data_IF_121979609952
#
_entry.id   IF_121979609952
#
_cell.length_a   1.000
_cell.length_b   1.000
_cell.length_c   1.000
_cell.angle_alpha   90.00
_cell.angle_beta   90.00
_cell.angle_gamma   90.00
#
_symmetry.space_group_name_H-M   'P 1'
#
loop_
_entity.id
_entity.type
_entity.pdbx_description
1 polymer ?
#
# COMPACT_ATOMS: atom_id res chain seq x y z
N UNK A 1 36.47 -10.78 56.57
CA UNK A 1 36.15 -9.64 55.30
C UNK A 1 36.55 -10.49 54.29
N UNK A 2 36.18 -11.51 53.43
CA UNK A 2 36.59 -11.65 52.41
C UNK A 2 36.26 -11.27 51.53
N UNK A 3 36.86 -11.57 50.28
CA UNK A 3 35.84 -10.96 48.33
C UNK A 3 34.85 -11.06 48.21
N UNK A 4 33.98 -12.00 48.89
CA UNK A 4 32.51 -12.46 48.29
C UNK A 4 31.93 -11.83 49.02
N UNK A 5 31.94 -10.48 49.92
CA UNK A 5 30.12 -9.94 50.33
C UNK A 5 30.74 -8.68 49.61
N UNK A 6 31.75 -8.09 48.89
CA UNK A 6 31.43 -7.38 48.10
C UNK A 6 30.97 -7.33 46.76
N UNK A 7 30.67 -8.83 46.56
CA UNK A 7 29.61 -9.55 45.00
C UNK A 7 28.60 -9.63 45.63
N UNK A 8 27.99 -10.05 46.60
CA UNK A 8 26.87 -9.96 47.25
C UNK A 8 26.15 -8.38 47.44
N UNK A 9 27.15 -7.49 47.40
CA UNK A 9 26.34 -6.45 48.07
C UNK A 9 25.73 -5.57 46.48
N UNK A 10 26.52 -6.16 45.19
CA UNK A 10 26.31 -5.18 43.69
C UNK A 10 25.01 -6.29 43.12
N UNK A 11 24.19 -7.07 43.68
CA UNK A 11 23.42 -7.86 43.25
C UNK A 11 21.70 -7.53 43.71
N UNK A 12 21.58 -6.82 44.54
CA UNK A 12 20.38 -6.23 45.13
C UNK A 12 19.87 -4.61 45.08
N UNK A 13 20.72 -4.25 43.90
CA UNK A 13 20.22 -2.97 42.71
C UNK A 13 19.18 -2.95 41.90
N UNK A 14 17.88 -3.48 41.66
CA UNK A 14 17.04 -3.41 41.10
C UNK A 14 17.07 -2.21 40.54
N UNK A 15 16.94 -1.56 38.87
CA UNK A 15 17.05 -0.48 38.49
C UNK A 15 15.73 0.37 39.41
N UNK A 16 16.14 1.43 39.98
CA UNK A 16 15.41 2.52 40.91
C UNK A 16 14.43 2.88 39.61
N UNK A 17 13.58 2.87 39.75
CA UNK A 17 12.18 3.62 38.94
C UNK A 17 12.57 5.22 39.23
N UNK A 18 13.20 5.15 37.87
CA UNK A 18 14.12 6.92 37.41
C UNK A 18 12.64 7.37 36.88
N UNK A 19 11.98 8.45 37.86
CA UNK A 19 10.88 8.83 37.44
C UNK A 19 10.54 9.24 35.78
N UNK A 20 9.82 8.55 34.75
CA UNK A 20 9.60 9.15 33.81
C UNK A 20 9.45 10.89 33.55
N UNK A 21 10.17 11.37 33.25
CA UNK A 21 10.53 12.81 32.40
C UNK A 21 9.46 13.37 32.00
N UNK A 22 8.26 14.14 32.41
CA UNK A 22 7.32 14.21 32.14
C UNK A 22 7.40 15.07 30.61
N UNK A 23 8.94 16.15 30.40
CA UNK A 23 9.39 16.63 29.52
C UNK A 23 10.15 16.05 28.40
N UNK A 24 10.17 14.86 28.74
CA UNK A 24 10.83 14.04 27.56
C UNK A 24 10.15 14.34 26.16
N UNK A 25 10.30 14.80 25.28
CA UNK A 25 9.34 14.79 24.20
C UNK A 25 9.49 13.57 23.77
N UNK A 26 7.94 13.13 23.72
CA UNK A 26 7.47 12.01 23.07
C UNK A 26 7.57 11.83 21.75
N UNK A 27 8.24 11.61 21.45
CA UNK A 27 8.66 11.35 19.75
C UNK A 27 7.25 10.88 19.46
N UNK A 28 6.38 11.51 18.93
CA UNK A 28 5.02 11.69 18.85
C UNK A 28 4.97 12.40 17.91
N UNK A 29 3.90 12.18 16.33
CA UNK A 29 3.94 12.57 15.50
C UNK A 29 2.89 13.70 15.38
N UNK A 30 3.70 14.66 14.73
CA UNK A 30 3.31 16.37 14.62
C UNK A 30 1.91 15.91 14.24
N UNK A 31 0.67 16.25 15.90
CA UNK A 31 -0.89 16.14 15.35
C UNK A 31 -1.54 17.30 14.60
N UNK A 32 -2.55 17.03 14.03
CA UNK A 32 -3.24 18.05 13.55
C UNK A 32 -2.59 18.78 11.61
N UNK A 33 -2.24 18.12 11.71
CA UNK A 33 -1.27 18.81 10.10
C UNK A 33 -1.93 18.26 9.00
N UNK A 34 -2.50 17.16 8.85
CA UNK A 34 -3.33 16.34 7.37
C UNK A 34 -4.84 16.84 7.69
N UNK A 35 -5.49 17.30 6.86
CA UNK A 35 -6.82 17.33 6.24
C UNK A 35 -7.34 16.42 5.67
N UNK A 36 -8.78 15.86 5.79
CA UNK A 36 -9.48 15.03 5.01
C UNK A 36 -8.95 14.81 3.55
N UNK A 37 -9.18 15.87 2.99
CA UNK A 37 -8.21 16.38 1.56
C UNK A 37 -7.39 15.19 1.63
N UNK A 38 -5.80 15.68 2.10
CA UNK A 38 -4.94 15.13 2.05
C UNK A 38 -4.50 13.63 2.74
N UNK A 39 -5.64 13.47 3.56
CA UNK A 39 -5.63 12.14 3.65
C UNK A 39 -6.30 10.92 2.43
N UNK A 40 -7.31 11.62 2.08
CA UNK A 40 -8.00 11.10 0.58
C UNK A 40 -6.61 10.97 -0.53
N UNK A 41 -6.51 11.69 -0.89
CA UNK A 41 -5.09 12.21 -1.58
C UNK A 41 -3.88 10.88 -1.24
N UNK A 42 -3.32 10.86 -0.11
CA UNK A 42 -2.81 9.77 0.30
C UNK A 42 -3.09 8.04 0.56
N UNK A 43 -4.52 8.28 0.34
CA UNK A 43 -5.03 6.43 -0.17
C UNK A 43 -5.12 6.73 -1.90
N UNK A 44 -5.23 7.55 -2.35
CA UNK A 44 -5.25 7.25 -3.39
C UNK A 44 -3.28 7.16 -4.29
N UNK A 45 -2.71 8.11 -3.43
CA UNK A 45 -1.41 7.89 -3.64
C UNK A 45 -0.97 6.16 -3.68
N UNK A 46 -1.66 5.80 -2.26
CA UNK A 46 -1.18 4.33 -2.06
C UNK A 46 -2.09 3.36 -3.26
N UNK A 47 -2.88 3.84 -3.85
CA UNK A 47 -3.36 2.98 -4.73
C UNK A 47 -2.59 2.65 -5.49
N UNK A 48 -1.61 3.75 -6.34
CA UNK A 48 -1.08 3.64 -7.53
C UNK A 48 -1.92 3.38 -8.82
N UNK A 49 -2.93 4.44 -9.28
CA UNK A 49 -3.85 3.37 -10.54
C UNK A 49 -3.53 3.47 -11.43
N UNK A 50 -2.36 3.99 -11.83
CA UNK A 50 -1.60 3.51 -13.23
C UNK A 50 -1.29 1.73 -13.23
N UNK A 51 0.02 2.08 -12.00
CA UNK A 51 0.28 0.31 -11.60
C UNK A 51 -0.52 -0.16 -11.39
N UNK A 52 -1.83 0.13 -10.85
CA UNK A 52 -2.64 -1.14 -11.18
C UNK A 52 -3.25 -1.16 -12.41
N UNK A 53 -3.43 -0.01 -13.23
CA UNK A 53 -3.84 -0.59 -14.77
C UNK A 53 -3.01 -0.91 -15.73
N UNK A 54 -1.79 -0.60 -15.71
CA UNK A 54 -1.19 -1.08 -16.70
C UNK A 54 -0.35 -2.44 -15.91
N UNK A 55 -0.37 -2.94 -14.69
CA UNK A 55 0.58 -3.97 -13.61
C UNK A 55 -0.80 -5.11 -13.72
N UNK A 56 -1.56 -5.03 -12.80
CA UNK A 56 -2.49 -5.97 -12.79
C UNK A 56 -3.36 -5.96 -14.23
N UNK A 57 -4.15 -4.62 -14.72
CA UNK A 57 -4.97 -4.93 -16.30
C UNK A 57 -5.11 -6.04 -16.76
N UNK A 58 -3.94 -5.77 -17.44
CA UNK A 58 -3.47 -6.81 -18.68
C UNK A 58 -3.68 -8.41 -17.69
N UNK A 59 -3.38 -8.62 -17.08
CA UNK A 59 -3.40 -10.24 -15.76
C UNK A 59 -4.65 -10.51 -15.77
N UNK A 60 -5.54 -9.43 -15.41
CA UNK A 60 -6.83 -9.88 -15.31
C UNK A 60 -7.56 -9.84 -17.04
N UNK A 61 -7.23 -9.27 -17.84
CA UNK A 61 -7.70 -8.99 -19.07
C UNK A 61 -7.44 -10.80 -19.36
N UNK A 62 -6.67 -11.03 -19.64
CA UNK A 62 -6.20 -12.42 -19.97
C UNK A 62 -7.02 -13.16 -19.20
N UNK A 63 -7.10 -13.02 -17.81
CA UNK A 63 -7.23 -14.26 -17.26
C UNK A 63 -8.52 -14.33 -17.14
N UNK A 64 -9.85 -13.32 -17.28
CA UNK A 64 -11.21 -13.25 -17.20
C UNK A 64 -11.74 -12.94 -18.34
N UNK A 65 -11.36 -12.32 -18.93
CA UNK A 65 -11.43 -11.43 -20.79
C UNK A 65 -12.64 -10.50 -20.40
N UNK A 66 -13.54 -10.39 -20.44
CA UNK A 66 -14.76 -9.28 -21.08
C UNK A 66 -15.31 -9.52 -19.36
N UNK A 67 -15.04 -10.57 -18.83
CA UNK A 67 -15.56 -10.09 -16.98
C UNK A 67 -14.79 -9.65 -16.50
N UNK A 68 -13.75 -9.20 -16.54
CA UNK A 68 -12.79 -8.05 -15.87
C UNK A 68 -13.42 -7.17 -15.27
N UNK A 69 -14.41 -5.80 -15.23
CA UNK A 69 -15.21 -5.19 -14.61
C UNK A 69 -16.17 -6.13 -13.34
N UNK A 70 -16.26 -7.24 -13.64
CA UNK A 70 -17.15 -7.60 -12.38
C UNK A 70 -16.33 -8.33 -11.38
N UNK A 71 -14.94 -8.36 -12.07
CA UNK A 71 -14.49 -9.51 -10.78
C UNK A 71 -13.83 -7.90 -9.98
N UNK A 72 -13.70 -6.74 -10.27
CA UNK A 72 -13.28 -5.40 -9.75
C UNK A 72 -14.36 -5.20 -8.71
N UNK A 73 -15.53 -5.34 -9.75
CA UNK A 73 -16.71 -5.05 -8.74
C UNK A 73 -17.12 -5.83 -7.53
N UNK A 74 -17.17 -7.57 -8.06
CA UNK A 74 -17.18 -8.01 -6.99
C UNK A 74 -16.06 -7.84 -5.44
N UNK A 75 -14.63 -7.81 -6.45
CA UNK A 75 -13.87 -7.41 -4.98
C UNK A 75 -13.98 -5.73 -4.27
N UNK A 76 -14.17 -5.34 -5.05
CA UNK A 76 -14.30 -3.61 -4.64
C UNK A 76 -15.58 -3.89 -3.23
N UNK A 77 -16.42 -4.69 -3.59
CA UNK A 77 -17.81 -4.96 -2.80
C UNK A 77 -17.21 -6.24 -1.26
N UNK A 78 -16.35 -6.91 -1.76
CA UNK A 78 -15.99 -7.87 -0.54
C UNK A 78 -15.31 -6.85 0.25
N UNK A 79 -14.57 -6.16 -0.56
CA UNK A 79 -13.33 -5.05 0.18
C UNK A 79 -14.31 -3.92 1.64
N UNK A 80 -15.61 -3.42 1.11
CA UNK A 80 -16.38 -2.49 1.05
C UNK A 80 -17.44 -3.16 2.76
N UNK A 81 -17.57 -4.73 2.47
CA UNK A 81 -17.97 -5.44 3.29
C UNK A 81 -16.98 -5.35 4.65
N UNK A 82 -15.83 -6.40 4.44
CA UNK A 82 -14.38 -5.69 4.93
C UNK A 82 -14.61 -4.98 5.87
N UNK A 83 -14.57 -3.83 5.50
CA UNK A 83 -13.62 -2.47 5.76
C UNK A 83 -15.52 -2.13 6.55
N UNK A 84 -16.34 -2.15 6.65
CA UNK A 84 -17.89 -2.29 7.37
C UNK A 84 -17.01 -2.95 9.07
N UNK A 85 -16.70 -4.11 8.87
CA UNK A 85 -16.45 -4.64 9.96
C UNK A 85 -14.91 -3.85 11.07
N UNK A 86 -13.79 -3.68 9.76
CA UNK A 86 -13.10 -3.29 10.39
C UNK A 86 -12.73 -1.49 11.07
N UNK A 87 -13.70 -0.95 10.52
CA UNK A 87 -13.84 1.06 11.15
C UNK A 87 -14.69 0.29 12.44
N UNK A 88 -15.35 -0.40 12.60
CA UNK A 88 -16.31 -1.14 13.78
C UNK A 88 -15.12 -0.97 14.84
N UNK A 89 -14.65 -1.75 14.36
CA UNK A 89 -13.20 -2.46 15.13
C UNK A 89 -11.97 -1.60 15.93
N UNK A 90 -11.89 -0.37 14.89
CA UNK A 90 -11.03 0.73 14.98
C UNK A 90 -11.39 1.26 16.23
N UNK A 91 -12.88 1.51 16.18
CA UNK A 91 -13.15 2.16 17.39
C UNK A 91 -12.94 2.12 19.15
N UNK A 92 -12.35 0.60 18.81
CA UNK A 92 -12.19 0.19 20.39
C UNK A 92 -10.98 0.03 20.61
N UNK A 93 -10.09 -0.13 19.44
CA UNK A 93 -8.56 -0.63 19.48
C UNK A 93 -8.06 1.12 18.57
N UNK A 94 -7.28 1.90 19.35
CA UNK A 94 -6.77 2.70 18.61
C UNK A 94 -5.26 2.40 18.81
N UNK A 95 -4.83 1.52 18.19
CA UNK A 95 -3.52 1.37 18.72
C UNK A 95 -2.56 1.54 16.62
N UNK A 96 -1.83 1.77 16.93
CA UNK A 96 -0.75 2.19 15.58
C UNK A 96 -0.44 0.41 15.15
N UNK A 97 -0.73 -0.62 16.07
CA UNK A 97 -0.21 -1.80 15.58
C UNK A 97 -1.06 -2.15 14.29
N UNK A 98 -2.36 -1.58 13.98
CA UNK A 98 -3.20 -2.15 13.14
C UNK A 98 -3.83 -3.44 12.95
N UNK A 99 -4.01 -4.57 11.95
CA UNK A 99 -4.77 -5.39 12.12
C UNK A 99 -4.00 -6.42 13.22
N UNK A 100 -2.46 -6.42 13.26
CA UNK A 100 -1.80 -7.91 14.19
C UNK A 100 -2.34 -7.00 15.74
N UNK A 101 -2.65 -5.89 15.99
CA UNK A 101 -3.47 -5.35 17.19
C UNK A 101 -4.72 -5.84 17.31
N UNK A 102 -5.38 -6.54 16.21
CA UNK A 102 -6.94 -6.92 16.19
C UNK A 102 -6.96 -8.53 16.16
N UNK A 103 -5.85 -8.99 15.79
CA UNK A 103 -5.58 -10.62 15.46
C UNK A 103 -5.20 -10.44 17.04
N UNK A 104 -4.13 -9.94 17.75
CA UNK A 104 -3.46 -10.31 19.03
C UNK A 104 -4.81 -9.94 20.37
N UNK A 105 -5.48 -9.70 19.90
CA UNK A 105 -7.10 -9.03 20.79
C UNK A 105 -8.06 -10.20 20.33
N UNK A 106 -8.02 -10.18 19.23
CA UNK A 106 -9.53 -11.61 18.89
C UNK A 106 -9.07 -13.07 18.96
N UNK A 107 -8.18 -13.25 18.89
CA UNK A 107 -7.38 -14.65 18.36
C UNK A 107 -5.80 -15.18 19.36
N UNK A 108 -5.40 -13.66 19.64
CA UNK A 108 -4.50 -14.24 20.67
C UNK A 108 -2.80 -13.69 19.98
N UNK A 109 -1.91 -13.64 20.85
CA UNK A 109 -0.59 -13.29 20.56
C UNK A 109 0.07 -14.46 19.15
N UNK A 110 0.04 -15.75 19.44
CA UNK A 110 0.17 -16.79 18.41
C UNK A 110 0.03 -16.41 17.02
N UNK A 111 -1.22 -16.08 16.90
CA UNK A 111 -1.85 -16.14 15.78
C UNK A 111 -1.53 -14.45 15.27
N UNK A 112 -1.75 -13.55 16.12
CA UNK A 112 -0.69 -12.24 15.43
C UNK A 112 0.62 -12.00 15.35
N UNK A 113 1.58 -13.03 15.81
CA UNK A 113 2.40 -13.30 15.52
C UNK A 113 2.67 -13.90 13.95
N UNK A 114 1.86 -14.78 13.75
CA UNK A 114 1.74 -15.67 12.34
C UNK A 114 1.56 -14.16 11.42
N UNK A 115 0.26 -13.50 11.85
CA UNK A 115 -0.40 -12.75 10.67
C UNK A 115 0.98 -11.50 10.65
N UNK A 116 1.66 -11.25 11.50
CA UNK A 116 2.93 -10.27 11.49
C UNK A 116 4.01 -10.42 10.52
N UNK A 117 4.49 -11.91 10.44
CA UNK A 117 4.94 -12.39 9.83
C UNK A 117 4.41 -12.60 8.58
N UNK A 118 3.28 -12.96 7.89
CA UNK A 118 2.17 -12.85 7.06
C UNK A 118 2.19 -11.46 6.44
N UNK A 119 2.39 -10.63 6.49
CA UNK A 119 2.03 -8.74 6.65
C UNK A 119 2.98 -8.44 5.72
N UNK A 120 4.62 -8.89 7.05
CA UNK A 120 5.88 -8.85 6.35
C UNK A 120 6.19 -9.30 5.09
N UNK A 121 6.03 -10.40 4.73
CA UNK A 121 6.42 -10.98 3.69
C UNK A 121 5.31 -10.40 2.58
N UNK A 122 4.11 -10.27 2.46
CA UNK A 122 3.18 -9.69 1.33
C UNK A 122 3.46 -8.16 1.14
N UNK A 123 4.18 -7.55 2.47
CA UNK A 123 4.87 -6.29 1.85
C UNK A 123 6.11 -6.10 1.17
N UNK A 124 7.07 -6.98 1.49
CA UNK A 124 8.14 -7.22 0.95
C UNK A 124 7.88 -8.05 -0.46
N UNK A 125 7.28 -8.89 -0.45
CA UNK A 125 6.25 -9.21 -2.03
C UNK A 125 5.75 -7.95 -3.18
N UNK A 126 5.09 -7.21 -2.29
CA UNK A 126 4.75 -6.08 -3.10
C UNK A 126 5.85 -4.95 -4.00
N UNK A 127 6.85 -4.95 -2.57
CA UNK A 127 7.66 -4.39 -2.83
C UNK A 127 8.87 -5.16 -3.94
N UNK A 128 9.05 -5.85 -4.28
CA UNK A 128 9.75 -6.41 -5.09
C UNK A 128 8.99 -6.23 -6.76
N UNK A 129 7.48 -6.28 -6.95
CA UNK A 129 7.03 -6.44 -7.60
C UNK A 129 6.64 -4.93 -8.12
N UNK A 130 6.61 -4.27 -7.41
CA UNK A 130 6.33 -2.39 -7.36
C UNK A 130 7.44 -1.92 -8.56
N UNK A 131 8.81 -2.50 -7.96
CA UNK A 131 10.41 -2.06 -8.16
C UNK A 131 10.70 -2.72 -9.50
N UNK A 132 10.41 -3.62 -9.88
CA UNK A 132 10.26 -4.73 -11.06
C UNK A 132 9.42 -3.98 -12.11
N UNK A 133 8.62 -3.80 -11.94
CA UNK A 133 7.29 -3.35 -12.71
C UNK A 133 8.06 -1.42 -12.61
N UNK A 134 8.30 -1.13 -12.34
CA UNK A 134 9.00 0.35 -12.70
C UNK A 134 9.99 0.24 -13.84
N UNK A 135 10.84 -0.70 -13.15
CA UNK A 135 12.37 -1.16 -14.07
C UNK A 135 11.70 -1.55 -15.52
N UNK A 136 11.11 -2.39 -15.17
CA UNK A 136 10.15 -3.18 -16.80
C UNK A 136 9.92 -1.60 -17.87
N UNK A 137 9.01 -0.52 -16.84
CA UNK A 137 7.98 0.07 -17.68
C UNK A 137 9.55 1.15 -18.23
N UNK A 138 10.28 1.60 -17.01
CA UNK A 138 11.33 2.70 -17.00
C UNK A 138 11.96 2.26 -18.47
N UNK A 139 12.70 1.31 -18.82
CA UNK A 139 12.92 0.73 -20.11
C UNK A 139 12.37 0.56 -21.06
N UNK A 140 11.28 0.38 -21.08
CA UNK A 140 10.49 0.45 -22.14
C UNK A 140 10.30 1.32 -22.82
N UNK A 141 9.74 2.46 -21.88
CA UNK A 141 9.91 3.76 -22.35
C UNK A 141 11.01 4.18 -22.89
N UNK A 142 12.15 4.39 -22.73
CA UNK A 142 13.71 4.72 -23.32
C UNK A 142 13.97 3.92 -24.00
N UNK A 143 13.89 2.72 -24.28
CA UNK A 143 14.10 1.65 -25.37
C UNK A 143 13.32 2.46 -26.44
N UNK A 144 11.79 2.89 -26.42
CA UNK A 144 10.94 3.33 -27.31
C UNK A 144 11.16 4.63 -27.62
N UNK A 145 11.26 5.72 -27.42
CA UNK A 145 11.50 6.77 -27.00
C UNK A 145 13.48 7.58 -27.62
N UNK A 146 14.06 6.41 -27.31
CA UNK A 146 15.83 7.05 -27.65
C UNK A 146 16.46 5.80 -28.30
N UNK A 147 15.99 4.87 -28.14
CA UNK A 147 16.73 3.25 -28.78
C UNK A 147 17.46 2.68 -27.86
N UNK A 148 18.04 3.21 -26.48
CA UNK A 148 18.70 3.23 -25.08
C UNK A 148 17.91 1.86 -24.50
N UNK A 149 18.47 0.86 -24.97
CA UNK A 149 18.22 -0.28 -24.06
C UNK A 149 18.93 -1.01 -22.81
N UNK A 150 18.42 0.46 -21.91
CA UNK A 150 19.52 -0.05 -20.21
C UNK A 150 18.94 -0.86 -19.23
N UNK A 151 19.62 -1.95 -18.83
CA UNK A 151 18.43 -2.77 -18.07
C UNK A 151 18.04 -2.25 -16.75
N UNK A 152 16.53 -2.88 -16.44
CA UNK A 152 15.81 -2.68 -15.13
C UNK A 152 16.76 -2.23 -14.46
N UNK A 153 17.59 -2.46 -13.61
CA UNK A 153 17.91 -2.82 -12.68
C UNK A 153 18.78 -1.16 -12.24
N UNK A 154 19.06 -0.60 -13.14
CA UNK A 154 19.81 0.48 -13.39
C UNK A 154 18.43 1.58 -13.37
N UNK A 155 17.41 1.47 -13.88
CA UNK A 155 16.66 2.28 -13.76
C UNK A 155 15.77 2.33 -12.53
N UNK A 156 15.66 0.91 -11.74
CA UNK A 156 15.41 1.17 -10.11
C UNK A 156 16.42 1.45 -8.98
N UNK A 157 17.83 1.14 -9.80
CA UNK A 157 18.96 2.01 -8.55
C UNK A 157 19.11 2.99 -8.86
N UNK A 158 18.61 3.99 -9.95
CA UNK A 158 18.72 5.59 -10.12
C UNK A 158 17.20 6.06 -9.11
N UNK A 159 15.89 5.62 -9.47
CA UNK A 159 14.50 5.82 -8.72
C UNK A 159 15.32 6.17 -7.55
N UNK A 160 15.81 4.80 -6.80
CA UNK A 160 15.99 4.64 -5.33
C UNK A 160 17.15 5.76 -5.07
N UNK A 161 17.93 6.25 -5.62
CA UNK A 161 19.27 6.92 -5.15
C UNK A 161 17.89 8.47 -5.56
N UNK A 162 17.51 8.65 -6.22
CA UNK A 162 16.76 9.72 -5.75
C UNK A 162 15.80 10.28 -5.03
N UNK A 163 14.56 8.34 -4.56
CA UNK A 163 13.54 8.97 -3.64
C UNK A 163 14.80 9.25 -2.53
N UNK A 164 15.70 8.63 -1.89
CA UNK A 164 16.68 8.75 -0.87
C UNK A 164 17.08 9.99 -0.75
N UNK A 165 18.00 10.85 -1.70
CA UNK A 165 18.02 11.82 -1.68
C UNK A 165 16.85 12.83 -1.11
N UNK A 166 15.83 12.69 -1.98
CA UNK A 166 14.85 13.58 -1.64
C UNK A 166 14.08 13.24 0.07
N UNK A 167 13.76 12.15 0.33
CA UNK A 167 13.27 11.83 1.85
C UNK A 167 14.58 12.20 2.45
N UNK A 168 16.00 12.58 2.32
CA UNK A 168 16.68 12.89 3.36
C UNK A 168 16.89 14.61 3.34
N UNK A 169 16.26 15.12 2.27
CA UNK A 169 16.05 16.59 2.60
C UNK A 169 14.65 17.19 2.98
N UNK A 170 13.93 15.90 3.23
CA UNK A 170 12.71 16.54 3.92
C UNK A 170 11.33 15.62 3.11
N UNK A 171 10.48 15.45 4.19
CA UNK A 171 9.22 14.67 3.81
C UNK A 171 8.44 15.57 2.90
N UNK A 172 8.03 17.22 3.32
CA UNK A 172 7.63 17.83 2.61
C UNK A 172 7.78 18.22 0.72
N UNK A 173 8.93 17.86 1.00
CA UNK A 173 9.12 18.04 -0.84
C UNK A 173 8.71 16.35 -1.67
N UNK A 174 8.86 15.69 -0.82
CA UNK A 174 8.22 14.34 -1.13
C UNK A 174 7.12 14.12 -1.31
N UNK A 175 6.38 14.68 -0.32
CA UNK A 175 4.71 14.94 -0.40
C UNK A 175 4.03 15.80 -1.43
N UNK A 176 4.89 16.81 -1.82
CA UNK A 176 4.39 17.55 -2.95
C UNK A 176 4.58 16.97 -4.66
N UNK A 177 5.37 16.58 -4.72
CA UNK A 177 6.19 15.66 -5.26
C UNK A 177 5.27 14.82 -6.09
N UNK A 178 4.56 13.70 -5.19
CA UNK A 178 3.73 12.83 -5.03
C UNK A 178 2.36 13.13 -5.43
N UNK A 179 2.40 14.43 -5.03
CA UNK A 179 0.99 15.42 -5.38
C UNK A 179 0.80 15.50 -6.88
N UNK A 180 2.21 15.95 -7.22
CA UNK A 180 1.84 16.13 -8.63
C UNK A 180 1.94 15.05 -9.77
N UNK A 181 2.61 14.11 -9.20
CA UNK A 181 2.32 13.17 -10.16
C UNK A 181 1.28 12.41 -9.92
N UNK A 182 0.67 12.19 -9.00
CA UNK A 182 -1.00 11.40 -8.86
C UNK A 182 -2.03 12.71 -9.70
N UNK A 183 -2.08 13.56 -9.66
CA UNK A 183 -2.55 14.80 -10.34
C UNK A 183 -2.59 14.35 -11.52
N UNK A 184 -1.02 14.18 -12.50
CA UNK A 184 -1.10 13.96 -13.74
C UNK A 184 -1.69 12.66 -14.30
N UNK A 185 -1.26 11.53 -13.02
CA UNK A 185 -1.45 10.40 -13.76
C UNK A 185 -3.02 10.24 -13.77
N UNK A 186 -3.87 11.12 -12.79
CA UNK A 186 -5.50 10.91 -13.03
C UNK A 186 -5.66 11.31 -14.19
N UNK A 187 -4.86 12.92 -14.53
CA UNK A 187 -5.52 13.08 -15.85
C UNK A 187 -4.99 12.23 -17.35
N UNK A 188 -3.91 11.83 -17.30
CA UNK A 188 -3.55 10.45 -18.27
C UNK A 188 -4.55 9.41 -18.57
N UNK A 189 -5.24 9.24 -16.77
CA UNK A 189 -6.52 8.23 -17.07
C UNK A 189 -7.73 8.76 -17.79
N UNK A 190 -8.12 9.88 -17.17
CA UNK A 190 -9.34 10.49 -17.72
C UNK A 190 -9.36 10.51 -18.78
N UNK A 191 -7.84 11.23 -19.79
CA UNK A 191 -7.87 11.44 -20.89
C UNK A 191 -7.73 10.30 -21.91
N UNK A 192 -6.93 9.48 -21.53
CA UNK A 192 -7.10 7.55 -22.02
C UNK A 192 -9.08 7.26 -22.24
N UNK A 193 -8.90 7.17 -21.09
CA UNK A 193 -10.76 6.88 -20.93
C UNK A 193 -11.45 7.81 -22.35
N UNK A 194 -11.82 9.23 -21.90
CA UNK A 194 -12.07 9.76 -23.20
C UNK A 194 -11.84 9.52 -24.20
N UNK A 195 -10.60 9.48 -24.69
CA UNK A 195 -10.30 8.74 -26.36
C UNK A 195 -10.81 7.83 -26.41
N UNK A 196 -10.59 6.71 -25.29
CA UNK A 196 -11.29 5.44 -25.87
C UNK A 196 -13.07 5.44 -26.00
N UNK A 197 -13.87 6.03 -25.12
CA UNK A 197 -15.49 6.40 -25.32
C UNK A 197 -15.23 6.78 -26.59
N UNK A 198 -14.50 8.32 -27.20
CA UNK A 198 -14.69 8.50 -28.14
C UNK A 198 -14.52 8.43 -29.42
N UNK A 199 -13.43 7.26 -29.42
CA UNK A 199 -13.22 6.12 -30.68
C UNK A 199 -14.15 5.39 -30.83
N UNK A 200 -14.43 4.38 -30.07
CA UNK A 200 -15.18 3.25 -29.40
C UNK A 200 -16.47 3.00 -29.35
N UNK A 201 -16.81 4.42 -28.94
CA UNK A 201 -18.29 4.51 -28.19
C UNK A 201 -18.31 3.78 -26.56
N UNK A 202 -19.60 3.80 -26.40
CA UNK A 202 -20.08 3.16 -25.29
C UNK A 202 -19.93 1.67 -25.26
N UNK A 203 -19.87 1.35 -26.64
CA UNK A 203 -19.97 -0.63 -27.04
C UNK A 203 -18.79 -1.15 -26.62
N UNK A 204 -18.22 -0.76 -25.88
CA UNK A 204 -16.72 -1.43 -24.92
C UNK A 204 -17.29 -1.75 -23.98
N UNK A 205 -17.98 -1.45 -23.03
CA UNK A 205 -18.79 -2.23 -22.05
C UNK A 205 -19.35 -2.94 -22.46
N UNK A 206 -19.97 -3.48 -23.43
CA UNK A 206 -21.05 -5.06 -23.81
C UNK A 206 -19.93 -6.26 -23.33
N UNK A 207 -21.28 -7.02 -22.48
CA UNK A 207 -20.43 -8.09 -21.82
C UNK A 207 -21.59 -9.34 -22.50
N UNK A 208 -22.31 -8.84 -23.71
CA UNK A 208 -23.03 -9.93 -24.92
C UNK A 208 -22.07 -10.24 -25.78
N UNK A 209 -21.83 -11.94 -25.12
CA UNK A 209 -20.73 -12.58 -26.22
C UNK A 209 -19.58 -13.69 -25.36
N UNK A 210 -19.45 -12.51 -24.22
CA UNK A 210 -18.74 -13.42 -23.00
C UNK A 210 -18.87 -14.54 -22.08
N UNK A 211 -18.02 -15.99 -23.24
CA UNK A 211 -18.67 -17.03 -22.02
C UNK A 211 -18.40 -17.37 -20.85
N UNK A 212 -19.13 -17.94 -20.25
CA UNK A 212 -19.79 -17.89 -18.85
C UNK A 212 -18.40 -18.93 -18.24
N UNK A 213 -18.20 -19.66 -18.82
CA UNK A 213 -16.93 -20.65 -18.56
C UNK A 213 -15.65 -19.49 -18.01
N UNK A 214 -15.33 -18.14 -18.86
CA UNK A 214 -14.12 -17.72 -18.57
C UNK A 214 -14.24 -17.09 -17.22
N UNK A 215 -15.55 -16.52 -16.71
CA UNK A 215 -15.71 -16.36 -15.45
C UNK A 215 -15.60 -17.24 -14.19
N UNK A 216 -16.11 -18.71 -14.45
CA UNK A 216 -15.73 -19.61 -13.29
C UNK A 216 -14.26 -20.80 -13.68
N UNK A 217 -13.62 -20.03 -14.63
CA UNK A 217 -12.96 -21.19 -15.12
C UNK A 217 -11.55 -20.58 -14.16
N UNK A 218 -10.45 -21.86 -14.66
CA UNK A 218 -9.21 -21.67 -13.82
C UNK A 218 -8.71 -19.96 -13.00
N UNK A 219 -8.77 -19.06 -14.38
CA UNK A 219 -8.06 -18.16 -14.24
C UNK A 219 -8.57 -17.16 -13.02
N UNK A 220 -9.82 -17.41 -12.66
CA UNK A 220 -10.59 -16.78 -11.93
C UNK A 220 -10.03 -16.25 -10.40
N UNK A 221 -9.30 -17.49 -9.81
CA UNK A 221 -8.36 -17.38 -8.77
C UNK A 221 -6.99 -16.20 -9.00
N UNK A 222 -6.70 -16.25 -10.27
CA UNK A 222 -5.26 -15.48 -10.72
C UNK A 222 -6.32 -13.75 -10.74
N UNK A 223 -7.38 -13.33 -11.71
CA UNK A 223 -7.97 -12.36 -11.54
C UNK A 223 -8.17 -12.09 -10.16
N UNK A 224 -9.05 -12.39 -9.52
CA UNK A 224 -9.53 -11.92 -7.82
C UNK A 224 -7.98 -11.72 -7.15
N UNK A 225 -6.79 -12.36 -7.08
CA UNK A 225 -5.63 -11.86 -6.77
C UNK A 225 -5.36 -10.81 -7.06
N UNK A 226 -4.83 -10.47 -8.14
CA UNK A 226 -4.67 -9.36 -8.62
C UNK A 226 -5.56 -7.99 -8.71
N UNK A 227 -6.73 -8.52 -8.53
CA UNK A 227 -8.59 -7.27 -8.26
C UNK A 227 -7.91 -7.26 -6.86
N UNK A 228 -7.89 -7.90 -5.75
CA UNK A 228 -7.37 -7.53 -4.62
C UNK A 228 -6.16 -7.04 -3.97
N UNK A 229 -5.45 -7.20 -4.87
CA UNK A 229 -4.07 -6.38 -4.91
C UNK A 229 -3.84 -4.91 -5.52
N UNK A 230 -4.99 -4.15 -6.41
CA UNK A 230 -5.81 -3.32 -6.48
C UNK A 230 -6.19 -2.33 -5.83
N UNK A 231 -6.72 -2.61 -4.67
CA UNK A 231 -7.22 -2.74 -3.35
C UNK A 231 -6.89 -2.29 -2.12
N UNK A 232 -5.54 -2.86 -1.79
CA UNK A 232 -4.75 -2.81 -0.54
C UNK A 232 -4.38 -1.83 -0.08
N UNK A 233 -4.92 -0.79 -0.35
CA UNK A 233 -4.20 0.50 -0.11
C UNK A 233 -5.41 1.26 1.12
N UNK A 234 -6.74 0.81 1.47
CA UNK A 234 -7.48 1.27 2.35
C UNK A 234 -6.78 1.56 4.05
N UNK A 235 -5.88 0.63 3.57
CA UNK A 235 -5.46 0.73 5.48
C UNK A 235 -4.44 1.33 5.63
N UNK A 236 -3.64 1.69 4.87
CA UNK A 236 -2.92 3.33 5.03
C UNK A 236 -4.37 4.42 5.80
N UNK A 237 -5.18 4.29 5.76
CA UNK A 237 -5.53 5.63 6.18
C UNK A 237 -5.58 5.48 8.03
N UNK A 238 -5.11 4.62 8.61
CA UNK A 238 -5.03 4.36 9.71
C UNK A 238 -3.52 4.77 10.31
N UNK A 239 -2.45 4.60 9.47
CA UNK A 239 -1.20 4.92 10.11
C UNK A 239 -1.01 6.48 9.71
N UNK A 240 -2.07 7.03 9.07
CA UNK A 240 -2.41 8.70 9.12
C UNK A 240 -3.39 9.59 9.97
N UNK A 241 -3.90 7.94 11.03
CA UNK A 241 -5.25 8.42 11.25
C UNK A 241 -4.58 9.79 12.70
N UNK A 242 -3.43 9.05 13.64
CA UNK A 242 -2.33 9.58 14.18
C UNK A 242 -2.38 11.13 14.11
N UNK A 243 -2.31 11.70 12.87
CA UNK A 243 -1.96 12.92 12.34
C UNK A 243 -2.90 13.74 11.74
N UNK A 244 -4.00 12.95 11.19
CA UNK A 244 -5.39 13.46 11.00
C UNK A 244 -5.86 14.65 12.19
N UNK A 245 -6.76 15.83 11.00
CA UNK A 245 -7.55 16.38 11.61
C UNK A 245 -8.84 15.96 11.73
N UNK A 246 -9.63 15.47 12.80
CA UNK A 246 -10.70 14.43 12.90
C UNK A 246 -10.89 13.50 13.02
#
# INVERSE_FOLDING_TARGET
MTADETLAARASRAPADTPLDPAAPQAGLARDKLGVVAVAFFVIAAAAPMAALVGAGPVLFSSVGAWTPLVYAATALLIALFAVGYLRMSRYLTNAGGFVAYIAKGLGVRWATGGAGLALLTYLALQIGLWSQFGAFAQLLVADLAGLDIAPSAWVAAVLALVTVLTVRGVDASLKLLGLLIAAEIVVIVVLVVALVARDGLGILNLSGAPAQDLFGPGLGIALLFAFLCFTSFEATVVFSEEARD
#
